data_IF_804429572108
#
_entry.id   IF_804429572108
#
_cell.length_a   1.000
_cell.length_b   1.000
_cell.length_c   1.000
_cell.angle_alpha   90.00
_cell.angle_beta   90.00
_cell.angle_gamma   90.00
#
_symmetry.space_group_name_H-M   'P 1'
#
loop_
_entity.id
_entity.type
_entity.pdbx_description
1 polymer ?
#
# COMPACT_ATOMS: atom_id res chain seq x y z
N UNK A 1 -10.60 19.50 -5.76
CA UNK A 1 -11.33 18.16 -6.23
C UNK A 1 -10.53 17.14 -6.12
N UNK A 2 -10.33 16.33 -5.17
CA UNK A 2 -9.70 14.77 -4.98
C UNK A 2 -8.43 14.87 -5.63
N UNK A 3 -7.57 14.66 -4.42
CA UNK A 3 -6.66 14.32 -4.83
C UNK A 3 -6.30 12.73 -5.21
N UNK A 4 -6.02 12.02 -6.33
CA UNK A 4 -6.41 10.89 -6.61
C UNK A 4 -5.40 10.11 -6.21
N UNK A 5 -4.26 10.33 -5.20
CA UNK A 5 -3.28 9.34 -5.10
C UNK A 5 -4.17 8.42 -4.01
N UNK A 6 -4.73 6.94 -4.34
CA UNK A 6 -5.30 6.06 -3.82
C UNK A 6 -4.25 5.02 -3.14
N UNK A 7 -3.30 5.10 -4.46
CA UNK A 7 -2.17 3.83 -4.13
C UNK A 7 -0.83 4.50 -3.62
N UNK A 8 -0.05 3.70 -2.76
CA UNK A 8 1.33 4.25 -2.71
C UNK A 8 2.12 2.99 -2.53
N UNK A 9 3.51 2.91 -2.21
CA UNK A 9 4.35 1.42 -2.52
C UNK A 9 4.30 0.89 -1.47
N UNK A 10 4.58 -0.53 -1.45
CA UNK A 10 4.54 -1.39 -0.05
C UNK A 10 6.30 -0.73 0.28
N UNK A 11 6.65 -1.01 1.41
CA UNK A 11 8.10 -0.41 2.22
C UNK A 11 8.56 -1.83 2.35
N UNK A 12 7.93 -3.11 1.88
CA UNK A 12 8.83 -4.16 2.15
C UNK A 12 9.29 -4.87 0.33
N UNK A 13 8.12 -4.61 -0.52
CA UNK A 13 8.42 -5.61 -1.63
C UNK A 13 8.21 -4.64 -2.74
N UNK A 14 7.94 -3.18 -2.45
CA UNK A 14 7.85 -1.94 -3.53
C UNK A 14 6.85 -2.54 -4.39
N UNK A 15 5.68 -2.72 -4.37
CA UNK A 15 4.63 -3.14 -5.18
C UNK A 15 3.76 -2.03 -5.05
N UNK A 16 3.16 -1.50 -5.96
CA UNK A 16 1.91 -0.91 -5.76
C UNK A 16 0.57 -1.39 -5.17
N UNK A 17 0.78 -0.76 -4.15
CA UNK A 17 -0.63 -1.23 -3.39
C UNK A 17 -1.45 -0.02 -2.73
N UNK A 18 -2.94 -0.11 -2.50
CA UNK A 18 -3.95 0.57 -2.29
C UNK A 18 -3.62 1.47 -0.46
N UNK A 19 -3.20 2.84 -0.85
CA UNK A 19 -3.04 4.00 0.78
C UNK A 19 -3.83 3.02 1.91
N UNK A 20 -5.11 2.30 1.73
CA UNK A 20 -5.80 1.98 2.97
C UNK A 20 -5.70 0.30 2.53
N UNK A 21 -4.77 -0.58 2.31
CA UNK A 21 -4.62 -1.61 2.20
C UNK A 21 -3.65 -2.34 3.57
N UNK A 22 -3.92 -2.58 4.44
CA UNK A 22 -3.88 -3.39 5.81
C UNK A 22 -2.49 -4.15 5.66
N UNK A 23 -2.90 -4.91 4.05
CA UNK A 23 -1.72 -6.26 3.81
C UNK A 23 -1.06 -5.94 2.71
N UNK A 24 -0.07 -6.14 2.60
CA UNK A 24 0.30 -6.41 0.94
C UNK A 24 0.35 -7.83 0.71
N UNK A 25 -0.60 -8.00 -0.82
CA UNK A 25 -0.80 -9.05 -1.96
C UNK A 25 0.44 -10.08 -1.74
N UNK A 26 1.14 -9.52 -2.04
CA UNK A 26 2.69 -9.79 -2.99
C UNK A 26 3.27 -10.88 -1.86
N UNK A 27 4.20 -9.89 -1.04
CA UNK A 27 4.58 -10.18 0.19
C UNK A 27 3.80 -10.41 1.48
N UNK A 28 2.81 -10.56 1.52
CA UNK A 28 1.75 -10.84 2.74
C UNK A 28 2.31 -9.96 4.48
N UNK A 29 3.02 -9.01 3.93
CA UNK A 29 3.29 -8.11 5.27
C UNK A 29 2.14 -7.49 5.67
N UNK A 30 2.26 -7.25 6.91
CA UNK A 30 1.21 -6.33 6.91
C UNK A 30 1.83 -4.72 6.74
N UNK A 31 1.55 -3.69 6.37
CA UNK A 31 1.21 -2.42 5.89
C UNK A 31 0.61 -1.33 6.79
N UNK A 32 -0.10 -1.75 7.72
CA UNK A 32 -1.04 -0.72 8.25
C UNK A 32 -0.64 -0.03 8.93
N UNK A 33 0.48 0.19 9.41
CA UNK A 33 1.21 1.25 10.24
C UNK A 33 2.07 2.49 9.40
N UNK A 34 2.02 2.02 8.22
CA UNK A 34 2.98 3.46 7.61
C UNK A 34 2.40 3.99 6.09
#
# INVERSE_FOLDING_TARGET
>A
IHDRHFTRECPFCAEIIKKRAKLCKHCNQDVAGQ
#
